data_IF_714446812439
#
_entry.id   IF_714446812439
#
_cell.length_a   1.000
_cell.length_b   1.000
_cell.length_c   1.000
_cell.angle_alpha   90.00
_cell.angle_beta   90.00
_cell.angle_gamma   90.00
#
_symmetry.space_group_name_H-M   'P 1'
#
loop_
_entity.id
_entity.type
_entity.pdbx_description
1 polymer ?
#
# COMPACT_ATOMS: atom_id res chain seq x y z
N UNK A 1 -5.69 -24.13 16.85
CA UNK A 1 -4.51 -23.73 15.95
C UNK A 1 -5.69 -23.15 14.71
N UNK A 2 -5.56 -21.59 14.07
CA UNK A 2 -6.07 -21.17 13.07
C UNK A 2 -5.95 -22.25 11.55
N UNK A 3 -6.76 -22.66 10.90
CA UNK A 3 -6.03 -23.26 9.64
C UNK A 3 -5.82 -22.20 8.42
N UNK A 4 -4.56 -22.72 7.97
CA UNK A 4 -3.67 -21.29 7.18
C UNK A 4 -4.24 -22.02 5.39
N UNK A 5 -4.72 -21.47 4.81
CA UNK A 5 -5.32 -21.50 3.35
C UNK A 5 -3.91 -20.89 2.52
N UNK A 6 -3.37 -21.31 1.55
CA UNK A 6 -2.15 -21.19 0.64
C UNK A 6 -1.08 -21.98 0.90
N UNK A 7 -0.06 -21.26 1.05
CA UNK A 7 1.09 -22.19 0.98
C UNK A 7 1.43 -23.49 2.55
N UNK A 8 1.86 -24.74 1.86
CA UNK A 8 1.84 -25.95 2.97
C UNK A 8 2.87 -25.60 3.62
N UNK A 9 3.86 -24.81 3.79
CA UNK A 9 5.06 -24.72 4.54
C UNK A 9 5.16 -23.12 4.75
N UNK A 10 5.68 -22.40 5.72
CA UNK A 10 5.89 -21.11 6.30
C UNK A 10 7.81 -20.94 5.97
N UNK A 11 8.12 -21.96 6.12
CA UNK A 11 9.96 -21.71 6.05
C UNK A 11 10.37 -22.53 4.91
N UNK A 12 11.54 -22.09 4.37
CA UNK A 12 12.68 -23.13 4.08
C UNK A 12 13.93 -22.31 4.42
N UNK A 13 15.02 -23.36 3.79
CA UNK A 13 16.26 -22.84 4.33
C UNK A 13 16.87 -22.62 3.12
N UNK A 14 16.11 -22.54 2.37
CA UNK A 14 16.65 -22.09 0.70
C UNK A 14 17.91 -22.30 0.04
N UNK A 15 17.86 -23.55 0.33
CA UNK A 15 18.92 -24.52 -0.51
C UNK A 15 18.53 -24.96 -2.24
N UNK A 16 19.32 -25.56 -2.78
CA UNK A 16 18.86 -26.09 -4.03
C UNK A 16 18.28 -27.29 -3.93
N UNK A 17 18.41 -28.37 -2.67
CA UNK A 17 17.27 -29.12 -2.31
C UNK A 17 16.75 -28.62 -0.73
N UNK A 18 16.01 -27.97 -1.26
CA UNK A 18 15.14 -26.84 -0.20
C UNK A 18 14.32 -28.39 1.03
N UNK A 19 14.95 -28.24 2.50
CA UNK A 19 14.38 -28.46 3.69
C UNK A 19 13.02 -27.10 3.98
N UNK A 20 11.50 -28.21 4.11
CA UNK A 20 10.85 -27.04 4.16
C UNK A 20 10.25 -27.24 5.19
N UNK A 21 9.12 -26.06 6.43
CA UNK A 21 8.58 -26.83 7.77
C UNK A 21 7.58 -25.69 7.78
N UNK A 22 6.48 -26.17 8.85
CA UNK A 22 5.75 -25.07 9.22
C UNK A 22 6.07 -24.59 10.13
N UNK A 23 6.76 -23.51 10.55
CA UNK A 23 7.29 -22.35 11.63
C UNK A 23 6.47 -21.63 12.41
N UNK A 24 5.45 -21.27 10.80
CA UNK A 24 4.95 -19.77 11.59
C UNK A 24 3.29 -20.52 11.69
N UNK A 25 2.74 -20.04 12.97
CA UNK A 25 1.35 -20.36 13.36
C UNK A 25 0.85 -19.51 14.22
N UNK A 26 -0.83 -19.66 13.64
CA UNK A 26 -1.65 -18.81 14.46
C UNK A 26 -2.64 -19.45 15.42
N UNK A 27 -2.40 -19.34 16.91
CA UNK A 27 -2.88 -19.92 18.14
C UNK A 27 -4.01 -18.72 18.57
N UNK A 28 -5.38 -19.24 18.52
CA UNK A 28 -6.66 -18.81 19.00
C UNK A 28 -7.12 -19.13 20.57
N UNK A 29 -7.58 -18.20 21.24
CA UNK A 29 -8.17 -19.19 22.02
C UNK A 29 -9.78 -19.47 21.55
N UNK A 30 -10.57 -20.22 22.26
CA UNK A 30 -11.82 -20.49 22.06
C UNK A 30 -12.79 -19.84 22.19
N UNK A 31 -12.60 -18.69 23.14
CA UNK A 31 -13.47 -17.26 23.71
C UNK A 31 -13.48 -16.59 22.10
N UNK A 32 -11.86 -15.99 21.50
CA UNK A 32 -11.49 -15.35 20.44
C UNK A 32 -12.51 -15.83 19.47
N UNK A 33 -12.26 -17.30 19.21
CA UNK A 33 -13.57 -17.45 18.10
C UNK A 33 -14.44 -17.38 17.77
N UNK A 34 -15.28 -17.37 19.23
CA UNK A 34 -16.80 -17.23 18.73
C UNK A 34 -16.71 -15.26 18.79
N UNK A 35 -15.83 -14.52 18.70
CA UNK A 35 -15.98 -12.98 18.42
C UNK A 35 -15.27 -13.01 17.12
N UNK A 36 -15.01 -13.74 16.28
CA UNK A 36 -13.78 -13.50 15.46
C UNK A 36 -14.45 -14.81 14.64
N UNK A 37 -16.00 -15.41 14.10
CA UNK A 37 -16.31 -16.67 13.74
C UNK A 37 -15.93 -17.06 12.05
N UNK A 38 -15.37 -15.40 11.31
CA UNK A 38 -15.17 -15.86 10.19
C UNK A 38 -13.65 -15.29 9.86
N UNK A 39 -12.97 -15.55 10.78
CA UNK A 39 -11.53 -15.31 10.64
C UNK A 39 -10.83 -16.35 9.75
N UNK A 40 -9.98 -15.74 9.57
CA UNK A 40 -9.39 -16.32 8.05
C UNK A 40 -7.69 -16.40 7.93
N UNK A 41 -7.02 -17.73 8.13
CA UNK A 41 -5.38 -17.00 7.78
C UNK A 41 -4.93 -17.21 6.37
N UNK A 42 -4.15 -16.69 5.86
CA UNK A 42 -3.52 -16.90 4.74
C UNK A 42 -2.52 -16.46 4.33
N UNK A 43 -1.91 -17.77 3.89
CA UNK A 43 -0.40 -17.20 3.42
C UNK A 43 -0.08 -16.62 2.29
N UNK A 44 0.50 -15.57 1.99
CA UNK A 44 0.96 -14.73 1.11
C UNK A 44 2.20 -15.10 0.21
N UNK A 45 2.20 -14.43 -0.76
CA UNK A 45 3.33 -14.49 -1.86
C UNK A 45 4.64 -14.24 -0.94
N UNK A 46 5.60 -14.70 -0.97
CA UNK A 46 7.26 -15.04 -0.32
C UNK A 46 7.77 -13.84 -1.62
N UNK A 47 8.20 -12.38 -0.38
CA UNK A 47 9.14 -12.01 -1.59
C UNK A 47 10.57 -12.04 -0.54
N UNK A 48 11.91 -11.90 -0.70
CA UNK A 48 13.14 -11.64 0.03
C UNK A 48 13.33 -12.04 1.25
N UNK A 49 11.91 -12.88 1.82
CA UNK A 49 12.37 -13.89 2.83
C UNK A 49 12.80 -15.30 3.13
N UNK A 50 13.32 -15.83 3.81
CA UNK A 50 13.08 -17.33 3.81
C UNK A 50 11.61 -17.55 4.69
N UNK A 51 11.13 -16.99 5.26
CA UNK A 51 9.35 -17.07 5.38
C UNK A 51 8.54 -16.79 4.77
N UNK A 52 7.49 -17.04 4.99
CA UNK A 52 6.45 -17.15 4.32
C UNK A 52 5.02 -16.08 5.58
N UNK A 53 4.96 -14.66 4.96
CA UNK A 53 4.50 -14.28 5.67
C UNK A 53 2.68 -14.70 6.25
N UNK A 54 2.08 -14.74 6.89
CA UNK A 54 0.87 -14.93 7.45
C UNK A 54 0.23 -13.84 7.57
N UNK A 55 -1.10 -13.79 6.74
CA UNK A 55 -2.16 -12.82 7.02
C UNK A 55 -3.36 -13.28 7.92
N UNK A 56 -3.36 -12.79 8.66
CA UNK A 56 -4.98 -13.02 9.64
C UNK A 56 -5.63 -11.94 9.16
N UNK A 57 -6.68 -12.23 9.09
CA UNK A 57 -8.00 -11.06 9.11
C UNK A 57 -9.03 -12.06 9.50
N UNK A 58 -9.57 -10.64 10.45
CA UNK A 58 -11.00 -11.41 11.41
C UNK A 58 -12.50 -10.77 10.75
N UNK A 59 -12.49 -10.74 9.56
CA UNK A 59 -13.77 -10.06 9.01
C UNK A 59 -14.11 -8.61 8.81
N UNK A 60 -13.90 -8.54 10.67
CA UNK A 60 -14.39 -7.21 11.27
C UNK A 60 -14.02 -5.97 10.49
N UNK A 61 -13.46 -5.91 9.36
CA UNK A 61 -13.07 -4.99 8.42
C UNK A 61 -14.04 -3.43 8.54
N UNK A 62 -14.74 -2.84 9.34
CA UNK A 62 -15.26 -2.12 9.13
C UNK A 62 -15.18 -1.35 7.82
N UNK A 63 -16.17 -0.87 6.88
CA UNK A 63 -15.80 -0.22 6.00
C UNK A 63 -15.15 1.03 5.75
N UNK A 64 -13.65 1.02 5.35
CA UNK A 64 -13.06 2.43 5.66
C UNK A 64 -13.68 3.16 5.62
N UNK A 65 -13.27 4.03 6.74
CA UNK A 65 -14.43 5.33 6.60
C UNK A 65 -13.89 6.23 5.50
N UNK A 66 -14.27 6.70 4.73
CA UNK A 66 -14.43 7.74 3.43
C UNK A 66 -12.72 8.39 3.36
N UNK A 67 -11.87 7.98 2.60
CA UNK A 67 -10.50 8.57 2.94
C UNK A 67 -10.60 10.30 3.09
N UNK A 68 -10.27 10.96 4.21
CA UNK A 68 -9.97 12.39 4.26
C UNK A 68 -8.84 12.71 2.94
N UNK A 69 -9.23 13.79 2.32
CA UNK A 69 -8.22 14.65 1.30
C UNK A 69 -6.59 14.39 2.27
N UNK A 70 -5.20 14.10 1.89
CA UNK A 70 -4.21 14.25 2.28
C UNK A 70 -3.37 14.41 0.97
N UNK A 71 -2.47 15.18 1.14
CA UNK A 71 -1.64 15.69 -0.08
C UNK A 71 -0.40 14.84 0.03
N UNK A 72 -0.53 13.82 -0.81
CA UNK A 72 0.72 12.93 -0.91
C UNK A 72 2.20 13.47 -1.50
N UNK A 73 3.39 13.33 -1.03
CA UNK A 73 4.35 14.01 -1.73
C UNK A 73 5.07 13.80 -2.72
N UNK A 74 5.04 12.01 -2.62
CA UNK A 74 5.65 11.07 -3.66
C UNK A 74 4.67 11.95 -5.00
N UNK A 75 3.56 12.28 -5.30
CA UNK A 75 2.99 13.18 -6.49
C UNK A 75 3.87 13.86 -7.00
N UNK A 76 4.67 15.23 -5.79
CA UNK A 76 5.58 15.81 -7.01
C UNK A 76 7.02 15.18 -7.63
N UNK A 77 7.11 13.73 -7.57
CA UNK A 77 8.28 12.86 -8.24
C UNK A 77 7.11 12.52 -9.52
N UNK A 78 5.95 12.47 -9.39
CA UNK A 78 5.27 11.96 -11.24
C UNK A 78 5.73 13.20 -12.08
N UNK A 79 5.62 12.75 -13.23
CA UNK A 79 6.13 13.79 -14.37
C UNK A 79 4.57 14.51 -14.59
N UNK A 80 4.41 16.00 -14.93
CA UNK A 80 3.52 16.44 -15.64
C UNK A 80 2.64 16.46 -13.95
N UNK A 81 2.65 16.30 -12.54
CA UNK A 81 1.69 16.52 -11.51
C UNK A 81 1.93 17.81 -11.30
N UNK A 82 3.11 18.71 -10.61
CA UNK A 82 2.97 19.92 -10.87
C UNK A 82 2.65 21.31 -11.88
N UNK A 83 2.90 20.66 -13.47
CA UNK A 83 2.57 21.39 -14.33
C UNK A 83 0.67 21.60 -14.27
N UNK A 84 0.88 20.51 -13.86
CA UNK A 84 -1.54 20.07 -14.07
C UNK A 84 -2.11 21.03 -12.33
N UNK A 85 -1.49 20.75 -11.73
CA UNK A 85 -1.98 21.09 -10.71
C UNK A 85 -1.68 23.16 -10.53
N UNK A 86 -0.96 23.45 -11.56
CA UNK A 86 -1.04 24.63 -11.67
C UNK A 86 -1.90 25.46 -12.75
N UNK A 87 -1.69 24.53 -13.80
CA UNK A 87 -2.95 25.06 -14.72
C UNK A 87 -4.27 24.87 -14.25
N UNK A 88 -4.54 23.86 -13.67
CA UNK A 88 -5.96 23.81 -12.66
C UNK A 88 -6.16 24.73 -11.81
N UNK A 89 -4.94 25.37 -11.05
CA UNK A 89 -5.13 26.47 -10.53
C UNK A 89 -5.35 27.55 -11.18
N UNK A 90 -4.26 28.03 -11.77
CA UNK A 90 -4.91 29.27 -12.94
C UNK A 90 -5.82 29.10 -13.78
N UNK A 91 -6.70 28.09 -13.99
CA UNK A 91 -7.92 28.09 -14.88
C UNK A 91 -9.11 28.20 -13.95
N UNK A 92 -9.08 27.22 -12.49
CA UNK A 92 -10.13 28.50 -11.50
C UNK A 92 -9.66 29.89 -11.19
N UNK A 93 -8.34 30.65 -11.22
CA UNK A 93 -8.29 32.01 -11.08
C UNK A 93 -9.23 33.14 -12.04
N UNK A 94 -9.13 32.26 -13.26
CA UNK A 94 -9.39 33.02 -14.42
C UNK A 94 -11.24 32.73 -14.80
N UNK A 95 -11.74 31.68 -14.13
CA UNK A 95 -12.99 31.81 -14.40
C UNK A 95 -13.96 30.91 -12.72
N UNK A 96 -13.75 32.25 -11.84
CA UNK A 96 -14.56 32.45 -10.80
C UNK A 96 -15.66 31.58 -10.71
N UNK A 97 -16.72 31.45 -9.99
CA UNK A 97 -17.88 31.23 -9.70
C UNK A 97 -18.64 32.07 -9.10
N UNK A 98 -18.28 33.04 -8.11
CA UNK A 98 -18.67 34.22 -7.79
C UNK A 98 -17.02 34.64 -6.99
N UNK A 99 -17.12 36.12 -7.45
CA UNK A 99 -15.42 36.94 -6.78
C UNK A 99 -16.20 38.02 -5.77
N UNK A 100 -16.28 37.93 -4.48
CA UNK A 100 -17.21 39.16 -3.77
C UNK A 100 -16.21 39.38 -3.32
N UNK A 101 -14.75 38.60 -2.96
CA UNK A 101 -13.55 38.87 -2.02
C UNK A 101 -12.24 37.94 -2.29
N UNK A 102 -10.83 38.77 -2.54
CA UNK A 102 -10.71 37.94 -2.38
C UNK A 102 -10.19 36.48 -1.71
N UNK A 103 -10.98 36.52 -0.65
CA UNK A 103 -10.68 35.03 0.20
C UNK A 103 -11.82 33.99 -0.72
N UNK A 104 -12.73 34.52 -1.58
CA UNK A 104 -13.50 33.93 -2.25
C UNK A 104 -12.96 33.19 -3.10
N UNK A 105 -11.79 34.42 -3.86
CA UNK A 105 -10.95 33.47 -5.07
C UNK A 105 -10.09 32.18 -4.86
N UNK A 106 -9.83 32.69 -3.59
CA UNK A 106 -8.32 31.45 -2.92
C UNK A 106 -8.97 30.33 -2.87
N UNK A 107 -10.44 30.37 -1.84
CA UNK A 107 -11.35 28.97 -1.51
C UNK A 107 -11.89 28.43 -2.76
N UNK A 108 -12.25 29.24 -3.95
CA UNK A 108 -12.49 28.51 -4.60
C UNK A 108 -11.86 27.82 -5.93
N UNK A 109 -10.06 28.26 -6.05
CA UNK A 109 -9.17 27.49 -6.17
C UNK A 109 -8.41 26.50 -5.91
N UNK A 110 -8.42 27.00 -4.09
CA UNK A 110 -8.06 25.75 -3.40
C UNK A 110 -8.49 24.76 -3.57
N UNK A 111 -10.17 24.52 -3.70
CA UNK A 111 -11.15 23.65 -3.50
C UNK A 111 -11.11 23.15 -5.19
N UNK A 112 -11.10 23.75 -6.25
CA UNK A 112 -10.76 22.97 -7.45
C UNK A 112 -9.37 22.37 -7.76
N UNK A 113 -8.24 22.66 -7.28
CA UNK A 113 -6.99 22.26 -7.08
C UNK A 113 -7.32 20.99 -6.47
N UNK A 114 -7.91 20.84 -4.94
CA UNK A 114 -8.29 19.61 -4.25
C UNK A 114 -9.12 18.64 -4.83
N UNK A 115 -10.15 19.11 -5.56
CA UNK A 115 -10.91 18.18 -6.50
C UNK A 115 -10.04 17.22 -7.51
N UNK A 116 -9.13 18.03 -7.85
CA UNK A 116 -8.13 17.33 -9.29
C UNK A 116 -7.03 16.47 -8.63
N UNK A 117 -6.80 16.86 -7.72
CA UNK A 117 -5.60 15.85 -6.88
C UNK A 117 -6.63 14.87 -6.14
N UNK A 118 -7.18 14.67 -5.87
CA UNK A 118 -8.01 13.57 -5.38
C UNK A 118 -8.26 12.68 -6.46
N UNK A 119 -8.78 12.86 -8.00
CA UNK A 119 -9.06 12.63 -9.65
C UNK A 119 -7.36 11.50 -9.64
N UNK A 120 -6.31 12.38 -9.51
CA UNK A 120 -5.26 12.36 -10.45
C UNK A 120 -5.36 11.10 -8.63
N UNK A 121 -5.05 11.70 -7.83
CA UNK A 121 -4.40 10.33 -6.79
C UNK A 121 -5.21 8.80 -6.90
N UNK A 122 -6.80 9.09 -7.40
CA UNK A 122 -7.19 7.88 -7.82
C UNK A 122 -6.44 7.16 -8.66
N UNK A 123 -6.48 8.19 -9.90
CA UNK A 123 -5.86 7.29 -11.09
C UNK A 123 -4.79 6.98 -11.44
N UNK A 124 -3.79 7.95 -10.82
CA UNK A 124 -2.41 7.01 -10.67
C UNK A 124 -2.43 5.80 -9.67
N UNK A 125 -3.26 5.96 -8.67
CA UNK A 125 -2.69 4.42 -7.72
C UNK A 125 -3.86 3.23 -8.21
N UNK A 126 -4.60 3.42 -9.64
CA UNK A 126 -5.06 2.68 -9.54
C UNK A 126 -3.70 1.94 -11.19
N UNK A 127 -3.23 3.05 -12.03
CA UNK A 127 -2.40 2.68 -12.92
C UNK A 127 -1.10 1.59 -12.25
N UNK A 128 -0.62 2.56 -10.87
CA UNK A 128 0.93 2.02 -10.71
C UNK A 128 -0.10 0.74 -9.86
N UNK A 129 -0.97 -0.14 -9.34
CA UNK A 129 -1.50 -1.46 -8.99
C UNK A 129 -1.45 -2.06 -10.57
N UNK A 130 -1.97 -1.96 -11.58
CA UNK A 130 -2.36 -2.78 -12.67
C UNK A 130 -0.71 -2.90 -13.61
N UNK A 131 0.14 -1.95 -12.93
CA UNK A 131 1.22 -1.92 -13.67
C UNK A 131 2.50 -2.94 -12.89
N UNK A 132 2.63 -2.79 -11.58
CA UNK A 132 2.76 -3.33 -10.53
C UNK A 132 2.28 -4.86 -10.78
N UNK A 133 1.18 -5.15 -10.94
CA UNK A 133 0.69 -6.20 -11.18
C UNK A 133 0.95 -6.93 -12.48
N UNK A 134 0.93 -6.32 -13.47
CA UNK A 134 1.80 -6.59 -14.82
C UNK A 134 2.57 -7.30 -14.44
N UNK A 135 4.08 -6.28 -14.19
CA UNK A 135 5.40 -6.44 -14.15
C UNK A 135 5.42 -7.82 -13.21
N UNK A 136 4.37 -7.99 -11.88
CA UNK A 136 4.99 -8.99 -11.02
C UNK A 136 4.33 -10.53 -12.01
N UNK A 137 3.55 -10.13 -12.87
CA UNK A 137 3.54 -11.38 -13.79
C UNK A 137 4.59 -11.74 -14.69
N UNK A 138 4.59 -11.23 -15.48
CA UNK A 138 5.84 -11.11 -16.41
C UNK A 138 7.18 -11.58 -15.80
N UNK A 139 7.22 -10.76 -14.58
CA UNK A 139 8.68 -11.90 -13.95
C UNK A 139 8.16 -13.14 -13.66
N UNK A 140 7.24 -13.14 -13.06
CA UNK A 140 7.11 -14.60 -12.88
C UNK A 140 6.78 -16.15 -14.05
N UNK A 141 6.63 -15.50 -15.18
CA UNK A 141 6.64 -16.01 -16.03
C UNK A 141 7.70 -16.47 -16.54
N UNK A 142 8.51 -15.33 -16.82
CA UNK A 142 10.49 -15.58 -17.08
C UNK A 142 10.67 -16.16 -16.20
N UNK A 143 11.09 -16.26 -14.86
CA UNK A 143 11.09 -17.08 -13.70
C UNK A 143 11.14 -18.69 -14.48
N UNK A 144 9.44 -18.79 -14.17
CA UNK A 144 9.30 -20.23 -14.61
C UNK A 144 9.51 -20.94 -15.58
N UNK A 145 9.76 -20.21 -16.60
CA UNK A 145 10.95 -20.40 -17.62
C UNK A 145 11.91 -20.60 -17.43
N UNK A 146 12.40 -19.89 -16.54
CA UNK A 146 14.32 -20.11 -16.29
C UNK A 146 14.13 -21.62 -15.91
N UNK A 147 13.06 -22.13 -14.97
CA UNK A 147 13.20 -23.25 -14.02
C UNK A 147 13.21 -24.08 -14.75
N UNK A 148 12.87 -24.09 -15.89
CA UNK A 148 12.41 -25.56 -17.08
C UNK A 148 12.63 -25.81 -18.34
N UNK A 149 13.18 -24.93 -18.64
CA UNK A 149 13.84 -24.68 -20.20
C UNK A 149 14.99 -23.95 -20.36
N UNK A 150 15.07 -22.64 -19.01
CA UNK A 150 16.42 -21.80 -19.29
C UNK A 150 15.73 -20.20 -19.73
N UNK A 151 17.03 -19.64 -19.65
CA UNK A 151 16.55 -18.10 -20.24
C UNK A 151 17.98 -18.02 -21.42
N UNK A 152 17.68 -17.08 -22.59
CA UNK A 152 19.05 -16.53 -23.19
C UNK A 152 19.33 -15.44 -22.39
N UNK A 153 20.23 -14.84 -22.95
CA UNK A 153 21.18 -13.23 -22.22
C UNK A 153 19.82 -12.13 -22.57
N UNK A 154 19.39 -12.01 -23.71
CA UNK A 154 18.39 -11.40 -23.52
C UNK A 154 16.84 -11.26 -23.05
N UNK A 155 16.82 -12.83 -22.54
CA UNK A 155 15.35 -12.55 -21.81
C UNK A 155 15.94 -12.43 -20.17
N UNK A 156 16.90 -12.72 -19.98
CA UNK A 156 17.81 -11.81 -18.81
C UNK A 156 17.76 -10.64 -18.84
N UNK A 157 18.06 -9.89 -19.60
CA UNK A 157 18.44 -8.54 -19.96
C UNK A 157 16.74 -8.06 -19.53
N UNK A 158 16.01 -8.48 -20.32
CA UNK A 158 14.36 -8.04 -20.21
C UNK A 158 14.31 -8.65 -18.23
N UNK A 159 14.44 -9.25 -17.88
CA UNK A 159 13.93 -9.81 -16.93
C UNK A 159 14.82 -8.70 -15.56
N UNK A 160 15.69 -8.78 -16.08
CA UNK A 160 16.32 -7.05 -15.28
C UNK A 160 15.59 -5.85 -15.29
N UNK A 161 15.27 -5.81 -16.61
CA UNK A 161 14.46 -4.61 -17.15
C UNK A 161 13.47 -4.22 -16.10
N UNK A 162 12.34 -5.45 -15.96
CA UNK A 162 11.40 -5.47 -15.48
C UNK A 162 11.71 -5.77 -13.65
N UNK A 163 12.56 -5.89 -13.05
CA UNK A 163 12.63 -5.41 -11.82
C UNK A 163 13.63 -4.01 -11.67
N UNK A 164 14.05 -3.60 -12.14
CA UNK A 164 13.95 -2.14 -11.86
C UNK A 164 12.87 -1.14 -12.01
N UNK A 165 12.01 -1.18 -13.21
CA UNK A 165 10.48 -0.87 -13.05
C UNK A 165 10.02 -0.77 -12.05
N UNK A 166 9.89 -2.17 -11.33
CA UNK A 166 8.84 -2.80 -10.30
C UNK A 166 9.79 -1.85 -8.95
N UNK A 167 10.93 -1.74 -8.88
CA UNK A 167 11.45 -1.38 -8.09
C UNK A 167 11.73 0.46 -7.31
N UNK A 168 11.01 0.84 -8.80
CA UNK A 168 10.98 2.12 -8.98
C UNK A 168 9.48 2.87 -8.43
N UNK A 169 8.71 1.41 -8.01
CA UNK A 169 6.99 1.48 -7.82
C UNK A 169 7.06 1.29 -6.24
N UNK A 170 7.91 0.80 -6.13
CA UNK A 170 8.27 0.25 -4.77
C UNK A 170 9.15 1.55 -3.54
N UNK A 171 9.98 2.17 -4.71
CA UNK A 171 10.75 3.28 -3.79
C UNK A 171 9.19 4.41 -3.70
N UNK A 172 8.37 4.42 -4.75
CA UNK A 172 7.48 5.50 -4.54
C UNK A 172 6.60 5.33 -3.52
N UNK A 173 6.32 4.05 -3.56
CA UNK A 173 5.16 3.22 -2.19
C UNK A 173 5.79 3.13 -0.87
N UNK A 174 7.01 3.23 -1.17
CA UNK A 174 8.01 3.56 0.94
C UNK A 174 8.11 4.77 0.72
N UNK A 175 8.12 5.55 -0.11
CA UNK A 175 7.77 7.06 -0.17
C UNK A 175 6.45 7.69 0.96
N UNK A 176 5.61 6.93 -0.16
CA UNK A 176 4.14 7.33 0.69
C UNK A 176 4.05 7.07 2.17
N UNK A 177 4.03 5.67 2.09
CA UNK A 177 4.26 4.86 3.34
C UNK A 177 4.80 5.71 4.76
N UNK A 178 6.24 6.08 4.57
CA UNK A 178 7.00 6.68 5.31
C UNK A 178 6.48 7.97 6.05
N UNK A 179 5.89 8.94 4.64
CA UNK A 179 4.74 10.19 5.37
C UNK A 179 3.47 9.61 6.29
N UNK A 180 3.25 8.67 5.77
CA UNK A 180 2.05 8.20 6.67
C UNK A 180 2.48 7.19 8.33
N UNK A 181 3.48 7.22 8.17
CA UNK A 181 3.95 6.67 9.18
C UNK A 181 4.50 8.00 10.29
N UNK A 182 5.10 8.93 9.82
CA UNK A 182 5.48 10.54 10.23
C UNK A 182 6.81 9.75 10.94
N UNK A 183 7.44 8.85 10.06
CA UNK A 183 8.80 8.63 11.02
C UNK A 183 9.87 9.10 10.61
N UNK A 184 10.67 10.23 11.11
CA UNK A 184 11.80 10.55 10.58
C UNK A 184 13.39 10.16 10.88
N UNK A 185 13.13 9.02 11.35
CA UNK A 185 14.54 8.36 11.62
C UNK A 185 14.74 7.21 11.59
N UNK A 186 14.61 6.53 10.22
CA UNK A 186 15.28 5.01 10.48
C UNK A 186 16.78 4.97 9.27
N UNK A 187 17.05 4.59 9.88
CA UNK A 187 18.67 3.65 9.81
C UNK A 187 18.56 2.65 9.17
N UNK A 188 19.28 2.83 7.69
CA UNK A 188 19.50 2.09 6.41
C UNK A 188 19.13 0.66 7.01
N UNK A 189 18.27 0.04 6.02
CA UNK A 189 18.11 -0.87 5.67
C UNK A 189 17.08 -2.06 6.18
N UNK A 190 15.95 -2.01 5.15
CA UNK A 190 14.86 -2.52 4.57
C UNK A 190 13.97 -2.24 3.98
N UNK A 191 13.35 -2.45 2.96
CA UNK A 191 12.07 -1.88 2.19
C UNK A 191 10.71 -2.02 2.91
N UNK A 192 10.64 -1.79 3.73
CA UNK A 192 10.04 -2.27 5.03
C UNK A 192 8.56 -1.63 5.36
N UNK A 193 8.07 -1.30 3.79
CA UNK A 193 6.60 -1.21 3.55
C UNK A 193 5.45 -1.48 4.67
N UNK A 194 5.46 -3.06 4.77
CA UNK A 194 4.99 -3.31 6.19
C UNK A 194 5.25 -3.05 7.54
N UNK A 195 6.76 -2.39 7.97
CA UNK A 195 6.77 -1.92 9.33
C UNK A 195 5.84 -0.32 8.92
N UNK A 196 5.81 0.68 8.28
CA UNK A 196 5.42 1.50 7.50
C UNK A 196 4.22 1.64 7.53
N UNK A 197 3.24 0.74 7.28
CA UNK A 197 2.22 0.05 7.26
C UNK A 197 1.43 -0.07 8.79
N UNK A 198 2.36 -0.82 9.48
CA UNK A 198 2.07 -1.19 10.93
C UNK A 198 2.16 0.12 11.64
N UNK A 199 2.71 1.10 12.25
CA UNK A 199 3.11 2.49 12.02
C UNK A 199 2.08 3.12 11.82
N UNK A 200 1.83 2.94 10.60
CA UNK A 200 0.39 3.99 10.24
C UNK A 200 -0.84 3.62 10.72
N UNK A 201 -0.93 2.77 10.64
CA UNK A 201 -2.36 1.43 11.03
C UNK A 201 -2.32 1.94 12.82
N UNK A 202 -1.45 1.99 13.53
CA UNK A 202 -1.43 2.08 14.93
C UNK A 202 -1.42 3.84 15.64
N UNK A 203 -0.47 4.40 14.19
CA UNK A 203 -1.57 5.99 14.67
C UNK A 203 -2.82 6.12 14.23
N UNK A 204 -3.29 5.76 13.28
CA UNK A 204 -4.81 5.95 13.00
C UNK A 204 -5.41 4.85 13.72
N UNK A 205 -5.34 4.05 14.35
CA UNK A 205 -5.96 2.88 15.45
C UNK A 205 -5.96 4.68 16.89
N UNK A 206 -5.10 5.38 17.09
CA UNK A 206 -4.63 6.01 18.11
C UNK A 206 -5.62 7.41 17.67
N UNK A 207 -5.69 7.83 16.34
CA UNK A 207 -6.21 9.03 16.14
C UNK A 207 -7.53 8.87 15.74
N UNK A 208 -8.21 7.61 16.08
CA UNK A 208 -9.30 7.49 15.55
C UNK A 208 -10.39 7.75 17.13
N UNK A 209 -11.34 8.63 17.10
CA UNK A 209 -12.10 8.81 18.54
C UNK A 209 -13.53 7.95 17.93
N UNK A 210 -13.03 6.37 18.90
CA UNK A 210 -14.40 5.35 18.55
C UNK A 210 -16.11 5.99 19.50
N UNK A 211 -15.50 6.65 20.30
CA UNK A 211 -16.86 6.96 21.15
C UNK A 211 -16.31 8.11 21.73
N UNK A 212 -17.11 9.19 22.25
CA UNK A 212 -17.33 10.29 22.41
C UNK A 212 -18.26 10.99 23.59
N UNK A 213 -17.90 10.78 25.07
CA UNK A 213 -18.31 10.85 25.73
C UNK A 213 -19.37 12.48 26.40
N UNK A 214 -20.29 12.70 26.81
CA UNK A 214 -20.46 14.18 27.48
C UNK A 214 -20.96 13.97 28.77
N UNK A 215 -19.97 13.52 29.80
CA UNK A 215 -20.55 13.71 31.18
C UNK A 215 -20.69 12.04 31.39
N UNK A 216 -21.96 11.72 32.04
CA UNK A 216 -22.10 10.04 31.93
C UNK A 216 -22.51 9.37 30.48
N UNK A 217 -23.39 10.60 29.36
CA UNK A 217 -23.98 9.54 28.45
C UNK A 217 -22.85 9.77 27.39
N UNK A 218 -22.86 8.57 26.69
CA UNK A 218 -22.26 7.96 25.35
C UNK A 218 -22.81 9.16 24.26
N UNK A 219 -22.38 9.56 23.13
CA UNK A 219 -23.10 10.30 22.03
C UNK A 219 -22.60 9.35 20.82
#
# INVERSE_FOLDING_TARGET
ELDRIGARFTWTNRQADPTRSVLDRVLVSPEWELRCPLASLRAITRIGSDHVPLLLSSQDERPPVAPRFRFETFWLNQNGFSEAVCARWLEARSSPHRSISAVDDWHFCAKRSLQFMKGWGANLGRDLRDRKQALLASIQALDLRADSIGLSADEWMQRYDLEDQLTVIYTDEEAYWRLRGTQKWVLKGDANTAYFQAIANGRHRRNTIPLLWDGETLL
#
